data_IF_845530619003
#
_entry.id   IF_845530619003
#
_cell.length_a   1.000
_cell.length_b   1.000
_cell.length_c   1.000
_cell.angle_alpha   90.00
_cell.angle_beta   90.00
_cell.angle_gamma   90.00
#
_symmetry.space_group_name_H-M   'P 1'
#
loop_
_entity.id
_entity.type
_entity.pdbx_description
1 polymer ?
#
# COMPACT_ATOMS: atom_id res chain seq x y z
N UNK A 1 -13.07 2.97 -0.40
CA UNK A 1 -13.61 1.76 0.00
C UNK A 1 -12.91 1.68 1.40
N UNK A 2 -13.44 0.66 2.25
CA UNK A 2 -12.60 0.86 3.48
C UNK A 2 -11.85 -0.89 3.83
N UNK A 3 -10.51 -0.37 4.53
CA UNK A 3 -10.16 -1.87 4.87
C UNK A 3 -9.89 -2.16 5.80
N UNK A 4 -9.60 -3.01 6.69
CA UNK A 4 -9.07 -3.54 8.19
C UNK A 4 -7.74 -3.59 8.09
N UNK A 5 -7.25 -3.08 8.75
CA UNK A 5 -5.95 -3.06 9.65
C UNK A 5 -5.38 -3.08 11.03
N UNK A 6 -4.94 -4.53 11.47
CA UNK A 6 -4.86 -4.33 12.69
C UNK A 6 -6.01 -4.61 13.54
N UNK A 7 -7.00 -4.76 12.95
CA UNK A 7 -8.53 -4.76 13.66
C UNK A 7 -9.12 -3.65 13.68
N UNK A 8 -8.34 -2.52 12.82
CA UNK A 8 -8.63 -1.48 12.52
C UNK A 8 -9.32 -0.87 11.27
N UNK A 9 -10.77 -0.09 11.11
CA UNK A 9 -11.17 -0.37 9.76
C UNK A 9 -10.73 1.17 9.26
N UNK A 10 -10.33 1.42 8.05
CA UNK A 10 -9.46 2.87 7.95
C UNK A 10 -9.86 2.62 6.44
N UNK A 11 -10.27 4.05 5.90
CA UNK A 11 -10.65 4.12 4.36
C UNK A 11 -9.05 3.75 3.51
N UNK A 12 -9.44 3.12 1.99
CA UNK A 12 -8.17 2.84 1.86
C UNK A 12 -7.44 3.76 1.46
N UNK A 13 -7.91 4.87 0.51
CA UNK A 13 -7.00 5.77 0.26
C UNK A 13 -6.39 6.63 1.24
N UNK A 14 -6.73 7.05 2.61
CA UNK A 14 -5.83 7.13 3.95
C UNK A 14 -4.75 6.33 4.32
N UNK A 15 -4.95 5.27 3.65
CA UNK A 15 -3.97 3.78 3.88
C UNK A 15 -2.88 4.37 2.88
N UNK A 16 -3.01 4.37 1.69
CA UNK A 16 -2.55 4.31 0.42
C UNK A 16 -1.45 6.49 0.52
N UNK A 17 -1.95 7.05 1.56
CA UNK A 17 -1.07 8.34 1.86
C UNK A 17 0.27 8.25 3.12
N UNK A 18 -0.25 6.82 3.62
CA UNK A 18 0.81 6.19 4.55
C UNK A 18 2.30 5.83 3.84
N UNK A 19 1.88 5.57 2.07
CA UNK A 19 2.74 5.11 1.32
C UNK A 19 2.84 5.96 0.35
N UNK A 20 3.07 7.37 0.07
CA UNK A 20 3.76 8.23 -0.30
C UNK A 20 2.65 8.48 -1.87
N UNK A 21 0.82 7.80 -1.66
CA UNK A 21 0.29 7.80 -3.21
C UNK A 21 -0.77 9.14 -2.74
N UNK A 22 -0.81 10.55 -3.74
CA UNK A 22 -2.02 11.44 -3.38
C UNK A 22 -3.34 10.46 -3.96
N UNK A 23 -4.09 10.92 -3.67
CA UNK A 23 -5.74 10.50 -3.70
C UNK A 23 -5.73 10.42 -5.21
N UNK A 24 -5.11 11.28 -6.27
CA UNK A 24 -5.19 11.04 -7.55
C UNK A 24 -4.32 10.06 -8.22
N UNK A 25 -2.49 9.91 -7.85
CA UNK A 25 -2.36 9.09 -8.16
C UNK A 25 -2.83 7.10 -7.94
N UNK A 26 -3.25 7.03 -6.65
CA UNK A 26 -3.90 6.05 -6.06
C UNK A 26 -5.19 5.40 -6.58
N UNK A 27 -6.11 6.18 -7.81
CA UNK A 27 -6.90 5.72 -8.58
C UNK A 27 -6.41 5.12 -10.00
N UNK A 28 -4.94 5.85 -10.08
CA UNK A 28 -4.47 5.47 -11.65
C UNK A 28 -5.01 4.10 -11.72
N UNK A 29 -4.51 3.19 -12.71
CA UNK A 29 -4.08 1.97 -13.17
C UNK A 29 -2.34 1.64 -12.75
N UNK A 30 -2.48 0.60 -12.16
CA UNK A 30 -0.91 0.08 -12.10
C UNK A 30 -0.11 -0.02 -12.84
N UNK A 31 -0.42 0.05 -14.12
CA UNK A 31 0.44 0.07 -15.33
C UNK A 31 0.48 1.57 -15.66
N UNK A 32 0.30 2.41 -15.50
CA UNK A 32 0.99 4.16 -15.18
C UNK A 32 1.66 4.28 -14.45
N UNK A 33 1.88 3.65 -13.24
CA UNK A 33 2.91 3.99 -11.74
C UNK A 33 4.21 3.54 -12.50
N UNK A 34 5.07 4.05 -11.65
CA UNK A 34 6.48 4.48 -11.93
C UNK A 34 7.31 2.97 -10.74
N UNK A 35 7.96 2.14 -11.38
CA UNK A 35 8.88 1.34 -10.57
C UNK A 35 9.02 1.21 -9.44
N UNK A 36 9.19 2.30 -8.75
CA UNK A 36 9.60 2.83 -7.41
C UNK A 36 7.63 3.20 -6.65
N UNK A 37 6.91 3.33 -7.55
CA UNK A 37 5.29 3.23 -6.69
C UNK A 37 4.89 1.85 -7.43
N UNK A 38 4.88 0.98 -7.79
CA UNK A 38 4.83 -0.37 -7.63
C UNK A 38 5.30 -1.09 -6.68
N UNK A 39 6.84 -0.46 -6.13
CA UNK A 39 7.25 -1.00 -5.06
C UNK A 39 6.89 -0.90 -3.89
N UNK A 40 6.01 0.39 -3.90
CA UNK A 40 5.56 0.85 -2.77
C UNK A 40 4.18 0.53 -2.65
N UNK A 41 3.69 0.20 -3.20
CA UNK A 41 2.04 -0.63 -3.95
C UNK A 41 1.69 -1.98 -3.31
N UNK A 42 3.22 -2.32 -3.85
CA UNK A 42 3.39 -3.96 -3.27
C UNK A 42 3.54 -3.79 -1.67
N UNK A 43 4.34 -2.95 -1.52
CA UNK A 43 4.62 -2.89 0.50
C UNK A 43 3.36 -2.58 1.01
N UNK A 44 2.65 -1.87 0.69
CA UNK A 44 0.98 -1.31 1.66
C UNK A 44 0.56 -2.30 1.34
N UNK A 45 0.30 -3.58 0.24
CA UNK A 45 -0.47 -4.93 -0.31
C UNK A 45 0.05 -5.19 1.02
N UNK A 46 1.55 -5.76 1.45
CA UNK A 46 1.70 -6.37 2.31
C UNK A 46 1.46 -6.23 4.00
N UNK A 47 1.58 -5.22 4.00
CA UNK A 47 1.60 -4.49 5.17
C UNK A 47 -0.03 -4.39 5.66
N UNK A 48 -0.75 -4.33 4.68
CA UNK A 48 -2.35 -4.08 4.96
C UNK A 48 -3.04 -5.89 5.36
N UNK A 49 -2.11 -6.79 5.23
CA UNK A 49 -2.19 -8.60 5.83
C UNK A 49 -1.89 -8.40 7.00
N UNK A 50 -2.65 -9.28 8.01
CA UNK A 50 -1.82 -10.12 8.93
C UNK A 50 -0.51 -10.71 8.75
N UNK A 51 0.35 -10.05 8.93
CA UNK A 51 1.39 -11.33 9.20
C UNK A 51 2.14 -11.25 10.73
N UNK A 52 2.81 -12.87 11.20
CA UNK A 52 3.45 -12.55 12.17
C UNK A 52 4.95 -12.25 12.23
N UNK A 53 5.56 -12.48 10.59
CA UNK A 53 6.72 -12.28 10.45
C UNK A 53 6.51 -12.02 8.86
N UNK A 54 7.70 -10.89 8.40
CA UNK A 54 7.74 -10.34 6.91
C UNK A 54 9.15 -10.81 7.10
N UNK A 55 9.85 -11.31 5.71
CA UNK A 55 10.85 -11.55 5.62
C UNK A 55 11.18 -10.67 4.03
N UNK A 56 11.74 -8.76 3.85
CA UNK A 56 11.90 -8.62 2.61
C UNK A 56 13.13 -8.72 2.61
N UNK A 57 13.72 -9.01 1.25
CA UNK A 57 15.08 -8.95 0.80
C UNK A 57 15.41 -7.38 0.02
N UNK A 58 15.82 -6.75 0.35
CA UNK A 58 16.60 -5.24 -0.18
C UNK A 58 15.42 -4.48 -0.60
N UNK A 59 14.42 -4.14 0.04
CA UNK A 59 13.11 -3.22 0.08
C UNK A 59 13.65 -1.98 -0.10
N UNK A 60 14.12 -1.68 -1.19
CA UNK A 60 14.23 0.03 -1.29
C UNK A 60 13.26 0.91 -2.06
#
# INVERSE_FOLDING_TARGET
PFIEINGRKRHAISYLQDFLFSPERARQPVSSLSGGEQNRAILARLFSKPANILVLDEPT
#
